data_IF_799973585524
#
_entry.id   IF_799973585524
#
_cell.length_a   1.000
_cell.length_b   1.000
_cell.length_c   1.000
_cell.angle_alpha   90.00
_cell.angle_beta   90.00
_cell.angle_gamma   90.00
#
_symmetry.space_group_name_H-M   'P 1'
#
loop_
_entity.id
_entity.type
_entity.pdbx_description
1 polymer ?
#
# COMPACT_ATOMS: atom_id res chain seq x y z
N UNK A 1 -32.78 65.35 -37.36
CA UNK A 1 -33.03 64.66 -36.25
C UNK A 1 -32.57 63.25 -36.53
N UNK A 2 -31.63 62.58 -35.61
CA UNK A 2 -32.06 61.20 -34.72
C UNK A 2 -31.28 60.38 -35.93
N UNK A 3 -29.99 60.35 -36.50
CA UNK A 3 -28.50 59.25 -35.83
C UNK A 3 -29.05 58.15 -34.99
N UNK A 4 -29.65 57.16 -35.03
CA UNK A 4 -29.75 55.66 -33.82
C UNK A 4 -28.26 55.15 -34.06
N UNK A 5 -27.16 55.14 -33.33
CA UNK A 5 -25.84 54.61 -33.02
C UNK A 5 -26.43 53.05 -32.33
N UNK A 6 -26.32 52.15 -33.05
CA UNK A 6 -26.76 50.80 -32.12
C UNK A 6 -25.48 50.33 -31.75
N UNK A 7 -25.05 50.69 -30.46
CA UNK A 7 -23.79 50.17 -29.53
C UNK A 7 -23.73 48.47 -29.43
N UNK A 8 -23.55 47.99 -30.49
CA UNK A 8 -23.42 45.97 -30.13
C UNK A 8 -22.33 46.05 -28.96
N UNK A 9 -22.77 46.37 -27.62
CA UNK A 9 -21.78 45.54 -26.38
C UNK A 9 -21.97 44.25 -27.04
N UNK A 10 -20.53 43.44 -26.99
CA UNK A 10 -19.90 42.65 -27.01
C UNK A 10 -19.96 42.21 -25.18
N UNK A 11 -20.48 41.27 -24.69
CA UNK A 11 -20.35 40.59 -23.51
C UNK A 11 -19.62 39.56 -23.51
N UNK A 12 -19.19 39.16 -24.12
CA UNK A 12 -17.81 38.00 -23.92
C UNK A 12 -17.76 37.60 -22.81
N UNK A 13 -18.49 36.37 -22.30
CA UNK A 13 -18.18 35.73 -20.71
C UNK A 13 -17.59 34.90 -20.74
N UNK A 14 -16.53 35.76 -20.24
CA UNK A 14 -15.18 34.51 -19.95
C UNK A 14 -15.52 33.93 -18.82
N UNK A 15 -16.09 32.67 -19.33
CA UNK A 15 -16.01 31.34 -18.39
C UNK A 15 -15.26 31.11 -18.34
N UNK A 16 -14.35 31.24 -17.37
CA UNK A 16 -12.81 30.59 -16.80
C UNK A 16 -13.16 29.39 -15.57
N UNK A 17 -13.64 28.02 -16.35
CA UNK A 17 -13.70 27.03 -16.11
C UNK A 17 -12.41 27.17 -14.70
N UNK A 18 -12.30 27.00 -13.54
CA UNK A 18 -11.32 26.55 -13.04
C UNK A 18 -11.77 25.45 -12.29
N UNK A 19 -10.88 24.52 -13.42
CA UNK A 19 -10.77 22.90 -12.97
C UNK A 19 -9.96 22.94 -11.63
N UNK A 20 -10.51 23.53 -10.55
CA UNK A 20 -10.48 22.57 -8.71
C UNK A 20 -10.48 21.64 -9.08
N UNK A 21 -10.10 20.54 -9.51
CA UNK A 21 -9.91 19.27 -9.23
C UNK A 21 -9.66 19.28 -7.72
N UNK A 22 -10.26 18.39 -6.94
CA UNK A 22 -9.66 18.28 -5.35
C UNK A 22 -8.40 17.95 -5.29
N UNK A 23 -7.15 18.62 -4.16
CA UNK A 23 -5.94 17.36 -4.27
C UNK A 23 -6.11 16.26 -3.69
N UNK A 24 -5.76 15.59 -4.40
CA UNK A 24 -5.59 14.24 -3.81
C UNK A 24 -4.65 14.12 -2.83
N UNK A 25 -4.32 14.24 -1.55
CA UNK A 25 -3.61 13.63 -0.21
C UNK A 25 -3.09 12.41 -0.27
N UNK A 26 -2.68 11.71 -0.75
CA UNK A 26 -2.19 10.37 -1.04
C UNK A 26 -0.90 10.05 -0.92
N UNK A 27 0.01 9.11 -0.25
CA UNK A 27 0.96 9.24 -0.10
C UNK A 27 1.59 7.48 0.04
N UNK A 28 2.56 6.94 -0.60
CA UNK A 28 2.56 5.65 0.18
C UNK A 28 4.26 5.63 0.81
N UNK A 29 4.27 4.62 2.19
CA UNK A 29 5.70 4.68 2.09
C UNK A 29 5.87 2.95 2.83
N UNK A 30 7.15 2.77 2.99
CA UNK A 30 7.37 0.94 3.02
C UNK A 30 7.18 1.40 4.74
N UNK A 31 6.53 -0.05 4.87
CA UNK A 31 6.82 0.22 6.85
C UNK A 31 7.47 -1.22 7.59
N UNK A 32 8.03 -1.46 8.13
CA UNK A 32 8.54 -2.01 8.99
C UNK A 32 7.91 -2.98 9.49
N UNK A 33 7.94 -3.94 9.74
CA UNK A 33 6.67 -5.53 10.18
C UNK A 33 7.54 -5.57 11.48
N UNK A 34 6.51 -5.75 12.74
CA UNK A 34 6.96 -5.17 13.87
C UNK A 34 6.82 -6.91 14.68
N UNK A 35 5.62 -8.24 14.06
CA UNK A 35 5.83 -9.41 14.72
C UNK A 35 4.98 -10.50 13.22
N UNK A 36 5.59 -11.28 12.90
CA UNK A 36 5.48 -12.06 11.95
C UNK A 36 4.83 -13.93 12.16
N UNK A 37 3.46 -13.96 12.73
CA UNK A 37 3.28 -14.94 13.03
C UNK A 37 2.20 -16.12 11.58
N UNK A 38 3.20 -17.00 11.62
CA UNK A 38 3.53 -18.07 10.37
C UNK A 38 3.25 -19.53 11.00
N UNK A 39 2.45 -20.31 10.42
CA UNK A 39 2.85 -22.03 10.56
C UNK A 39 3.99 -22.36 10.24
N UNK A 40 4.66 -23.44 10.61
CA UNK A 40 5.72 -24.00 10.14
C UNK A 40 5.99 -24.74 8.75
N UNK A 41 4.80 -24.82 7.99
CA UNK A 41 4.81 -25.65 7.19
C UNK A 41 3.65 -25.86 6.28
N UNK A 42 3.55 -26.32 5.01
CA UNK A 42 2.49 -26.08 4.36
C UNK A 42 2.39 -26.89 3.46
N UNK A 43 1.23 -26.89 2.24
CA UNK A 43 0.87 -27.95 0.63
C UNK A 43 1.33 -27.19 -0.17
N UNK A 44 1.65 -27.79 -1.38
CA UNK A 44 2.15 -27.04 -2.58
C UNK A 44 0.61 -26.81 -3.26
N UNK A 45 0.80 -25.87 -3.87
CA UNK A 45 -1.05 -25.03 -4.30
C UNK A 45 -1.86 -24.86 -3.68
N UNK A 46 -1.33 -24.69 -2.15
CA UNK A 46 -2.50 -24.55 -1.03
C UNK A 46 -2.16 -23.26 -0.58
N UNK A 47 -2.60 -22.26 -0.27
CA UNK A 47 -2.37 -21.22 0.52
C UNK A 47 -1.85 -21.30 2.22
N UNK A 48 -0.80 -21.02 2.27
CA UNK A 48 -0.19 -20.34 3.67
C UNK A 48 -0.42 -19.62 4.23
N UNK A 49 -0.89 -19.07 5.09
CA UNK A 49 -1.28 -17.88 5.93
C UNK A 49 -0.57 -17.15 6.82
N UNK A 50 0.03 -16.08 6.30
CA UNK A 50 1.10 -15.70 8.00
C UNK A 50 0.42 -14.59 8.03
N UNK A 51 0.32 -14.23 9.23
CA UNK A 51 -0.15 -12.61 9.81
C UNK A 51 0.98 -11.82 10.01
N UNK A 52 0.92 -10.50 9.41
CA UNK A 52 1.77 -9.54 9.53
C UNK A 52 1.35 -8.16 10.50
N UNK A 53 2.03 -8.10 11.34
CA UNK A 53 1.77 -7.04 12.00
C UNK A 53 2.75 -5.85 11.67
N UNK A 54 2.31 -4.75 11.65
CA UNK A 54 3.02 -3.01 11.21
C UNK A 54 2.65 -2.25 11.53
N UNK A 55 3.25 -0.96 11.83
CA UNK A 55 2.92 0.11 12.71
C UNK A 55 2.77 1.39 11.81
N UNK A 56 1.56 2.15 11.48
CA UNK A 56 1.44 3.17 10.58
C UNK A 56 1.38 4.39 11.52
N UNK A 57 2.11 5.37 10.90
CA UNK A 57 2.98 6.92 11.72
C UNK A 57 1.61 7.53 12.29
N UNK A 58 0.35 7.69 11.66
CA UNK A 58 -0.90 8.70 11.53
C UNK A 58 -2.09 7.96 11.35
N UNK A 59 -2.73 8.46 11.92
CA UNK A 59 -4.35 7.76 11.47
C UNK A 59 -5.02 7.99 10.04
N UNK A 60 -4.46 8.05 9.05
CA UNK A 60 -4.35 8.17 7.77
C UNK A 60 -3.68 6.66 6.80
N UNK A 61 -2.76 6.06 7.74
CA UNK A 61 -2.28 5.42 7.52
C UNK A 61 -2.71 4.06 7.16
N UNK A 62 -3.17 3.00 6.24
CA UNK A 62 -3.60 1.67 6.08
C UNK A 62 -2.77 0.69 5.31
N UNK A 63 -3.24 -0.80 5.70
CA UNK A 63 -2.20 -1.69 4.70
C UNK A 63 -2.62 -1.45 3.00
N UNK A 64 -2.14 -1.03 2.20
CA UNK A 64 -2.10 -1.46 0.53
C UNK A 64 -1.55 -2.66 0.25
N UNK A 65 -0.61 -3.35 0.10
CA UNK A 65 -0.20 -4.27 -0.24
C UNK A 65 1.15 -4.89 0.31
N UNK A 66 1.42 -6.40 0.21
CA UNK A 66 3.03 -6.46 0.31
C UNK A 66 3.79 -6.46 -1.27
N UNK A 67 4.96 -5.78 -1.07
CA UNK A 67 5.92 -6.09 -2.24
C UNK A 67 6.83 -6.95 -2.18
N UNK A 68 7.23 -7.76 -3.14
CA UNK A 68 7.98 -9.72 -2.99
C UNK A 68 8.90 -8.88 -4.07
N UNK A 69 10.10 -9.31 -3.83
CA UNK A 69 11.52 -9.52 -4.51
C UNK A 69 12.02 -10.99 -4.34
N UNK A 70 12.68 -11.19 -5.03
CA UNK A 70 13.80 -12.89 -5.01
C UNK A 70 13.55 -14.03 -5.36
N UNK A 71 13.49 -14.73 -5.15
CA UNK A 71 13.48 -16.17 -5.99
C UNK A 71 12.28 -16.98 -5.43
N UNK A 72 11.43 -17.57 -6.12
CA UNK A 72 10.57 -18.50 -5.22
C UNK A 72 10.60 -19.29 -3.98
N UNK A 73 12.25 -19.39 -3.67
CA UNK A 73 12.45 -20.36 -2.72
C UNK A 73 12.94 -19.30 -1.76
N UNK A 74 13.26 -18.34 -1.77
CA UNK A 74 13.94 -17.18 -1.13
C UNK A 74 13.16 -15.39 -1.06
N UNK A 75 12.16 -15.48 -1.08
CA UNK A 75 11.14 -13.96 -0.99
C UNK A 75 11.55 -13.02 0.10
N UNK A 76 12.08 -11.72 -0.06
CA UNK A 76 12.25 -10.49 0.52
C UNK A 76 10.57 -10.12 0.45
N UNK A 77 9.97 -10.31 1.84
CA UNK A 77 8.31 -9.43 1.73
C UNK A 77 8.91 -8.30 2.04
N UNK A 78 8.46 -6.97 2.05
CA UNK A 78 8.02 -5.85 2.38
C UNK A 78 6.50 -5.27 2.77
N UNK A 79 5.87 -4.48 3.72
CA UNK A 79 4.63 -3.79 3.63
C UNK A 79 4.93 -2.51 3.01
N UNK A 80 3.83 -2.48 2.21
CA UNK A 80 3.56 -0.61 1.52
C UNK A 80 2.14 -0.32 2.56
N UNK A 81 2.23 0.71 3.51
CA UNK A 81 1.48 1.38 3.27
C UNK A 81 0.85 2.62 2.32
N UNK A 82 -0.60 3.04 2.88
CA UNK A 82 -1.20 4.06 2.04
C UNK A 82 -1.77 4.89 3.07
N UNK A 83 -1.03 6.49 3.32
CA UNK A 83 -1.73 7.16 3.71
C UNK A 83 -3.03 8.05 2.90
N UNK A 84 -3.67 8.36 3.54
CA UNK A 84 -4.93 9.12 2.33
C UNK A 84 -5.66 9.66 3.18
N UNK A 85 -5.30 10.66 3.03
CA UNK A 85 -5.76 12.28 4.01
C UNK A 85 -5.51 13.60 4.04
N UNK A 86 -5.44 14.72 3.49
CA UNK A 86 -4.56 15.74 3.71
C UNK A 86 -4.65 16.50 5.17
N UNK A 87 -5.49 16.10 6.22
CA UNK A 87 -5.53 16.07 8.09
C UNK A 87 -5.75 14.70 8.54
N UNK A 88 -4.67 14.66 8.97
CA UNK A 88 -4.39 12.95 9.62
C UNK A 88 -3.96 13.42 11.22
N UNK A 89 -5.29 12.47 11.84
CA UNK A 89 -4.91 12.44 13.51
C UNK A 89 -3.55 11.78 13.90
N UNK A 90 -2.83 12.20 14.71
CA UNK A 90 -1.59 12.00 15.49
C UNK A 90 -1.48 10.94 16.09
N UNK A 91 -1.69 9.85 15.53
CA UNK A 91 -2.22 9.03 16.40
C UNK A 91 -1.50 7.79 15.30
N UNK A 92 -0.25 6.47 16.13
CA UNK A 92 0.26 5.53 15.52
C UNK A 92 -0.26 4.34 15.96
N UNK A 93 -0.90 3.11 15.11
CA UNK A 93 -1.75 1.79 15.40
C UNK A 93 -1.08 1.16 14.78
N UNK A 94 -0.85 -0.39 15.23
CA UNK A 94 -0.44 -1.42 14.73
C UNK A 94 -1.76 -1.82 13.75
N UNK A 95 -1.52 -2.58 12.73
CA UNK A 95 -2.28 -2.71 11.36
C UNK A 95 -1.70 -4.26 11.17
N UNK A 96 -2.61 -5.43 11.33
CA UNK A 96 -2.55 -6.79 11.05
C UNK A 96 -2.58 -6.96 9.37
N UNK A 97 -1.98 -7.34 9.03
CA UNK A 97 -2.27 -7.70 7.58
C UNK A 97 -1.86 -9.53 7.14
N UNK A 98 -2.58 -9.91 6.58
CA UNK A 98 -2.42 -11.40 6.04
C UNK A 98 -1.37 -11.85 4.74
N UNK A 99 -0.43 -11.82 4.79
CA UNK A 99 0.09 -12.63 3.26
C UNK A 99 -0.46 -14.08 2.94
N UNK A 100 -0.90 -14.00 1.97
CA UNK A 100 -1.03 -15.27 1.39
C UNK A 100 0.34 -16.24 0.51
N UNK A 101 0.92 -16.94 0.96
CA UNK A 101 1.73 -17.56 0.18
C UNK A 101 1.58 -19.00 -0.89
N UNK A 102 1.22 -18.74 -1.83
CA UNK A 102 1.44 -20.05 -2.28
C UNK A 102 2.28 -20.51 -3.04
N UNK A 103 2.63 -21.87 -2.67
CA UNK A 103 3.81 -22.50 -3.13
C UNK A 103 3.69 -23.49 -4.80
N UNK A 104 4.34 -23.15 -5.62
CA UNK A 104 4.45 -24.19 -6.95
C UNK A 104 5.29 -25.45 -6.48
N UNK A 105 5.89 -25.27 -5.49
CA UNK A 105 7.28 -27.15 -5.72
C UNK A 105 7.05 -27.16 -4.32
N UNK A 106 7.20 -28.57 -3.65
CA UNK A 106 7.86 -29.12 -2.43
C UNK A 106 9.12 -28.78 -1.95
N UNK A 107 9.39 -28.48 -1.18
CA UNK A 107 10.92 -27.89 -0.31
C UNK A 107 10.93 -26.95 0.69
N UNK A 108 12.01 -26.92 1.24
CA UNK A 108 12.68 -25.60 2.25
C UNK A 108 12.19 -24.03 1.39
N UNK A 109 11.21 -23.05 1.99
CA UNK A 109 11.43 -21.56 2.07
C UNK A 109 12.13 -20.57 2.53
N UNK A 110 12.39 -19.72 2.35
CA UNK A 110 12.57 -18.61 3.52
C UNK A 110 12.03 -17.46 2.79
N UNK A 111 11.35 -16.70 3.99
CA UNK A 111 10.66 -15.40 3.76
C UNK A 111 11.04 -15.04 4.73
N UNK A 112 11.85 -13.62 4.36
CA UNK A 112 12.07 -12.57 4.68
C UNK A 112 11.48 -11.44 4.65
N UNK A 113 10.82 -10.88 6.00
CA UNK A 113 10.11 -9.77 6.34
C UNK A 113 10.87 -9.09 6.54
N UNK A 114 10.85 -7.39 5.90
CA UNK A 114 11.55 -6.67 6.36
C UNK A 114 11.18 -6.06 7.12
N UNK A 115 11.68 -5.99 8.50
CA UNK A 115 11.36 -5.53 10.14
C UNK A 115 12.57 -3.94 10.71
N UNK A 116 13.28 -3.85 9.69
CA UNK A 116 14.40 -2.70 9.51
C UNK A 116 15.59 -2.14 8.04
N UNK A 117 16.28 -1.10 8.05
CA UNK A 117 16.67 -0.60 7.09
C UNK A 117 17.46 -2.47 6.47
N UNK A 118 17.64 -2.65 6.80
CA UNK A 118 18.62 -3.98 6.75
C UNK A 118 18.59 -4.97 7.42
N UNK A 119 17.24 -5.45 8.35
CA UNK A 119 16.68 -5.96 9.09
C UNK A 119 15.97 -7.45 8.45
N UNK A 120 15.85 -8.49 8.75
CA UNK A 120 14.61 -9.04 8.59
C UNK A 120 14.27 -10.01 9.83
N UNK A 121 12.99 -10.21 9.83
CA UNK A 121 12.14 -11.66 10.16
C UNK A 121 11.80 -12.67 9.50
N UNK A 122 12.76 -13.76 9.61
CA UNK A 122 13.05 -14.87 8.74
C UNK A 122 11.97 -15.89 8.84
N UNK A 123 11.38 -16.14 8.44
CA UNK A 123 9.92 -17.35 8.31
C UNK A 123 10.97 -18.51 6.95
N UNK A 124 10.74 -20.05 8.02
CA UNK A 124 11.47 -21.04 7.60
C UNK A 124 9.88 -21.45 7.04
N UNK A 125 9.74 -22.09 5.75
CA UNK A 125 8.67 -23.46 5.59
C UNK A 125 8.78 -24.42 4.91
N UNK A 126 8.36 -25.08 5.40
CA UNK A 126 8.58 -26.51 4.82
C UNK A 126 6.82 -27.16 4.15
N UNK A 127 7.53 -27.32 2.79
CA UNK A 127 6.23 -27.40 1.69
C UNK A 127 6.07 -29.19 1.37
N UNK A 128 5.26 -29.63 1.62
CA UNK A 128 5.18 -30.92 1.03
C UNK A 128 4.10 -30.93 0.28
N UNK A 129 3.61 -32.47 -0.48
CA UNK A 129 2.60 -32.68 -1.05
C UNK A 129 1.30 -32.68 -0.53
#
# INVERSE_FOLDING_TARGET
MKTRLILYLFLAILISCTNDDPKECIGYRNEYVTEVNAPSSGKINEAVEIEIDFVVNNGCGNFEKFLESGSEQSKTIEVQAKYEGCICPQVTRTITAVYEFIPLSTGEYELKFKSGETEFTTVNLIITE
#
